data_IF_529138822588
#
_entry.id   IF_529138822588
#
_cell.length_a   1.000
_cell.length_b   1.000
_cell.length_c   1.000
_cell.angle_alpha   90.00
_cell.angle_beta   90.00
_cell.angle_gamma   90.00
#
_symmetry.space_group_name_H-M   'P 1'
#
loop_
_entity.id
_entity.type
_entity.pdbx_description
1 polymer ?
#
# COMPACT_ATOMS: atom_id res chain seq x y z
N UNK A 1 13.84 21.24 -1.11
CA UNK A 1 14.27 20.23 -1.91
C UNK A 1 15.72 20.24 -2.19
N UNK A 2 16.78 18.86 -2.45
CA UNK A 2 18.49 19.02 -2.89
C UNK A 2 18.19 19.53 -4.15
N UNK A 3 19.70 20.31 -4.54
CA UNK A 3 19.42 21.46 -5.59
C UNK A 3 19.76 19.92 -6.51
N UNK A 4 20.65 19.21 -6.29
CA UNK A 4 21.47 18.03 -7.54
C UNK A 4 19.68 17.24 -8.09
N UNK A 5 19.26 16.95 -6.52
CA UNK A 5 17.82 15.75 -7.04
C UNK A 5 16.79 16.60 -7.98
N UNK A 6 16.74 18.22 -7.33
CA UNK A 6 15.71 19.28 -8.23
C UNK A 6 16.54 18.90 -9.59
N UNK A 7 17.91 19.22 -10.38
CA UNK A 7 18.37 19.38 -11.47
C UNK A 7 17.81 17.74 -11.88
N UNK A 8 18.01 16.86 -11.67
CA UNK A 8 17.75 15.15 -12.27
C UNK A 8 16.42 14.87 -12.81
N UNK A 9 15.29 15.78 -11.50
CA UNK A 9 13.85 15.86 -11.97
C UNK A 9 13.55 16.75 -12.96
N UNK A 10 14.24 18.20 -13.08
CA UNK A 10 14.07 18.87 -14.38
C UNK A 10 14.42 17.89 -15.71
N UNK A 11 15.33 17.06 -15.33
CA UNK A 11 15.60 16.31 -17.11
C UNK A 11 14.51 15.34 -17.12
N UNK A 12 14.09 14.66 -16.15
CA UNK A 12 13.00 14.11 -16.45
C UNK A 12 11.84 14.59 -16.76
N UNK A 13 11.38 15.49 -16.08
CA UNK A 13 10.31 16.51 -16.30
C UNK A 13 10.62 17.88 -16.96
N UNK A 14 10.92 18.09 -18.10
CA UNK A 14 11.19 19.27 -18.77
C UNK A 14 10.13 20.51 -18.50
N UNK A 15 8.85 20.38 -18.63
CA UNK A 15 7.97 20.73 -19.08
C UNK A 15 6.61 20.56 -17.65
N UNK A 16 5.74 20.90 -17.96
CA UNK A 16 4.81 21.12 -17.06
C UNK A 16 3.57 19.84 -17.59
N UNK A 17 3.95 19.37 -19.10
CA UNK A 17 3.05 18.88 -19.87
C UNK A 17 3.65 17.37 -20.27
N UNK A 18 5.17 17.17 -19.50
CA UNK A 18 5.75 15.93 -19.69
C UNK A 18 4.77 14.58 -18.72
N UNK A 19 4.72 13.63 -19.39
CA UNK A 19 4.43 12.29 -19.19
C UNK A 19 5.13 11.66 -19.14
N UNK A 20 5.81 11.39 -18.08
CA UNK A 20 7.13 10.72 -17.80
C UNK A 20 6.88 10.35 -15.69
N UNK A 21 7.61 9.31 -15.86
CA UNK A 21 7.71 8.59 -14.22
C UNK A 21 8.84 8.57 -13.82
N UNK A 22 9.35 8.36 -12.74
CA UNK A 22 10.26 8.42 -12.23
C UNK A 22 10.36 7.86 -10.77
N UNK A 23 10.88 6.99 -10.02
CA UNK A 23 11.19 5.88 -8.37
C UNK A 23 10.89 7.05 -7.53
N UNK A 24 9.77 6.81 -6.73
CA UNK A 24 9.68 7.45 -5.39
C UNK A 24 10.94 7.19 -4.30
N UNK A 25 11.81 6.47 -4.32
CA UNK A 25 12.96 5.95 -3.75
C UNK A 25 14.20 6.16 -4.59
N UNK A 26 15.09 6.72 -4.61
CA UNK A 26 16.34 7.22 -5.67
C UNK A 26 17.36 5.82 -5.17
N UNK A 27 17.67 5.40 -3.88
CA UNK A 27 18.85 5.04 -3.39
C UNK A 27 18.18 3.43 -3.46
N UNK A 28 17.28 2.88 -3.34
CA UNK A 28 16.75 1.44 -3.86
C UNK A 28 15.20 1.72 -3.96
N UNK A 29 15.17 2.00 -5.63
CA UNK A 29 13.96 1.58 -6.15
C UNK A 29 13.22 0.73 -5.69
N UNK A 30 13.64 -0.79 -6.03
CA UNK A 30 12.73 -2.08 -6.29
C UNK A 30 12.64 -2.50 -4.59
N UNK A 31 13.53 -1.99 -3.71
CA UNK A 31 13.55 -2.69 -2.71
C UNK A 31 12.70 -1.96 -1.46
N UNK A 32 12.39 -2.82 -0.42
CA UNK A 32 11.46 -2.55 0.61
C UNK A 32 12.39 -2.31 2.14
N UNK A 33 12.70 -1.12 1.69
CA UNK A 33 13.82 -0.90 3.51
C UNK A 33 13.36 0.47 3.97
N UNK A 34 14.32 0.81 4.60
CA UNK A 34 14.66 2.39 4.94
C UNK A 34 14.70 3.88 4.34
N UNK A 35 15.40 3.20 3.17
CA UNK A 35 15.68 4.37 2.59
C UNK A 35 15.16 5.21 2.29
N UNK A 36 14.15 5.00 1.91
CA UNK A 36 13.15 5.80 2.12
C UNK A 36 12.90 7.26 2.60
N UNK A 37 13.50 7.22 3.80
CA UNK A 37 13.62 7.88 5.17
C UNK A 37 14.68 8.92 5.21
N UNK A 38 15.45 7.76 4.55
CA UNK A 38 17.54 8.42 4.76
C UNK A 38 16.77 9.53 3.22
N UNK A 39 16.02 9.20 1.94
CA UNK A 39 16.07 10.19 1.31
C UNK A 39 15.11 11.28 2.05
N UNK A 40 14.19 11.54 2.68
CA UNK A 40 13.77 12.73 3.84
C UNK A 40 14.72 13.48 4.38
N UNK A 41 15.22 12.50 5.23
CA UNK A 41 16.77 13.75 5.77
C UNK A 41 17.82 14.19 4.63
N UNK A 42 18.32 13.58 3.66
CA UNK A 42 18.59 14.46 2.26
C UNK A 42 17.67 15.30 1.37
N UNK A 43 16.60 16.00 2.13
CA UNK A 43 15.97 16.36 1.25
C UNK A 43 15.97 16.42 -0.33
N UNK A 44 15.66 14.54 -0.30
CA UNK A 44 15.54 14.22 -1.78
C UNK A 44 14.07 13.34 -1.84
N UNK A 45 13.18 13.76 -0.85
CA UNK A 45 11.62 13.55 -1.14
C UNK A 45 10.67 13.46 -2.43
N UNK A 46 10.33 12.74 -3.01
CA UNK A 46 9.36 13.02 -4.60
C UNK A 46 8.53 14.42 -4.53
N UNK A 47 7.55 13.75 -3.56
CA UNK A 47 6.15 14.76 -3.31
C UNK A 47 6.72 15.38 -2.18
N UNK A 48 5.69 17.24 -2.21
CA UNK A 48 5.63 17.46 -0.94
C UNK A 48 5.47 16.84 0.06
N UNK A 49 4.22 15.52 0.31
CA UNK A 49 3.94 14.83 1.21
C UNK A 49 4.64 14.39 2.30
N UNK A 50 5.56 13.67 1.21
CA UNK A 50 6.54 13.26 1.33
C UNK A 50 7.70 14.01 2.44
N UNK A 51 7.91 15.09 1.46
CA UNK A 51 9.23 15.86 1.96
C UNK A 51 8.48 16.70 3.96
N UNK A 52 7.27 16.57 3.52
CA UNK A 52 6.89 17.75 5.03
C UNK A 52 7.23 16.49 5.83
N UNK A 53 7.14 15.63 5.90
CA UNK A 53 6.97 14.44 7.32
C UNK A 53 8.87 14.76 7.95
N UNK A 54 9.60 14.77 6.88
CA UNK A 54 10.91 15.40 7.43
C UNK A 54 10.87 17.31 8.24
N UNK A 55 10.05 18.25 7.60
CA UNK A 55 9.74 19.42 7.76
C UNK A 55 9.03 19.69 8.19
N UNK A 56 7.94 19.21 9.14
CA UNK A 56 6.68 19.64 9.89
C UNK A 56 7.89 18.87 11.37
N UNK A 57 7.40 19.51 12.34
CA UNK A 57 8.32 19.16 14.13
C UNK A 57 7.79 17.77 14.51
N UNK A 58 6.59 17.90 14.04
CA UNK A 58 5.80 16.75 14.56
C UNK A 58 5.89 15.07 14.23
N UNK A 59 6.82 15.62 13.23
CA UNK A 59 7.02 14.16 12.37
C UNK A 59 8.74 13.87 11.92
N UNK A 60 9.17 15.22 12.45
CA UNK A 60 10.69 14.84 11.84
C UNK A 60 11.42 14.08 12.92
N UNK A 61 11.03 14.00 13.88
CA UNK A 61 12.03 12.76 14.59
C UNK A 61 11.21 11.55 14.63
N UNK A 62 10.32 10.96 14.16
CA UNK A 62 9.96 9.73 13.58
C UNK A 62 10.87 9.56 12.43
N UNK A 63 10.94 10.30 11.47
CA UNK A 63 11.46 10.21 10.48
C UNK A 63 13.42 10.04 10.28
N UNK A 64 13.46 10.63 11.32
CA UNK A 64 14.77 10.53 11.80
C UNK A 64 15.14 8.87 12.63
N UNK A 65 14.40 8.65 13.23
CA UNK A 65 14.40 7.41 13.86
C UNK A 65 14.31 6.43 13.08
N UNK A 66 13.53 6.04 11.75
CA UNK A 66 13.27 5.24 11.24
C UNK A 66 14.49 5.55 9.71
N UNK A 67 15.41 6.32 9.82
CA UNK A 67 16.34 6.66 8.68
C UNK A 67 17.83 5.85 9.30
N UNK A 68 17.91 6.29 10.57
CA UNK A 68 18.89 5.38 11.50
C UNK A 68 18.54 4.37 12.02
N UNK A 69 16.97 3.33 12.06
CA UNK A 69 17.01 2.26 12.07
C UNK A 69 16.22 1.33 11.22
N UNK A 70 16.63 1.00 10.54
CA UNK A 70 15.27 -0.07 9.88
C UNK A 70 14.78 -0.99 10.21
N UNK A 71 15.51 -1.61 11.56
CA UNK A 71 14.56 -2.96 12.15
C UNK A 71 13.05 -2.07 12.86
N UNK A 72 13.29 -0.74 13.27
CA UNK A 72 12.17 0.08 14.05
C UNK A 72 11.24 0.62 13.24
N UNK A 73 11.58 0.96 12.18
CA UNK A 73 10.91 0.76 10.87
C UNK A 73 10.13 0.27 10.19
N UNK A 74 10.73 -1.46 10.27
CA UNK A 74 9.87 -2.49 9.91
C UNK A 74 8.86 -2.73 10.94
N UNK A 75 9.36 -2.35 12.24
CA UNK A 75 7.93 -3.02 13.24
C UNK A 75 6.83 -2.18 13.32
N UNK A 76 7.20 -0.80 13.13
CA UNK A 76 6.01 0.22 13.19
C UNK A 76 4.75 0.66 11.70
N UNK A 77 6.13 -0.25 10.68
CA UNK A 77 5.35 -0.47 9.24
C UNK A 77 4.27 -1.80 9.77
N UNK A 78 4.49 -2.44 10.20
CA UNK A 78 3.47 -3.67 10.26
C UNK A 78 2.37 -3.50 11.44
N UNK A 79 2.86 -2.83 12.53
CA UNK A 79 1.65 -2.32 13.13
C UNK A 79 0.41 -1.07 12.38
N UNK A 80 1.18 -0.29 11.59
CA UNK A 80 0.83 0.33 10.96
C UNK A 80 -0.22 -0.56 9.93
N UNK A 81 0.21 -1.38 9.13
CA UNK A 81 -0.65 -2.25 7.64
C UNK A 81 -1.92 -2.71 8.60
N UNK A 82 -1.51 -3.45 9.72
CA UNK A 82 -2.57 -4.09 10.73
C UNK A 82 -3.69 -3.28 11.19
N UNK A 83 -2.85 -2.09 11.02
CA UNK A 83 -4.13 -1.16 12.22
C UNK A 83 -5.06 -0.45 10.92
N UNK A 84 -4.71 -0.61 9.74
CA UNK A 84 -4.86 0.13 8.41
C UNK A 84 -5.94 -0.82 8.05
N UNK A 85 -5.41 -2.21 8.11
CA UNK A 85 -6.58 -3.61 7.03
C UNK A 85 -7.67 -3.21 7.66
N UNK A 86 -7.80 -2.77 9.11
CA UNK A 86 -8.95 -2.88 10.04
C UNK A 86 -10.09 -1.94 9.77
N UNK A 87 -9.46 -0.93 9.06
CA UNK A 87 -10.97 0.35 8.97
C UNK A 87 -11.79 -0.29 8.19
N UNK A 88 -13.02 0.13 8.52
CA UNK A 88 -14.36 -0.06 8.40
C UNK A 88 -14.58 -1.27 7.55
N UNK A 89 -14.59 -2.16 8.17
CA UNK A 89 -14.57 -3.69 7.25
C UNK A 89 -15.95 -4.19 7.49
N UNK A 90 -16.64 -4.96 6.67
CA UNK A 90 -17.51 -5.73 6.66
C UNK A 90 -17.33 -6.88 7.52
N UNK A 91 -18.12 -7.11 8.30
CA UNK A 91 -18.04 -8.64 9.11
C UNK A 91 -19.36 -9.48 8.96
N UNK A 92 -19.26 -10.67 9.83
CA UNK A 92 -20.10 -11.55 9.42
C UNK A 92 -20.79 -11.53 8.41
N UNK A 93 -22.45 -11.46 8.32
CA UNK A 93 -23.38 -11.33 7.18
C UNK A 93 -23.18 -10.01 6.66
N UNK A 94 -22.46 -8.96 6.47
CA UNK A 94 -22.16 -7.81 6.13
C UNK A 94 -21.75 -8.27 4.87
N UNK A 95 -21.87 -7.57 3.54
CA UNK A 95 -21.34 -8.23 1.91
C UNK A 95 -21.17 -9.36 1.79
N UNK A 96 -20.65 -10.03 1.28
CA UNK A 96 -20.00 -10.93 0.25
C UNK A 96 -18.83 -11.79 0.09
N UNK A 97 -18.64 -12.53 0.03
CA UNK A 97 -17.18 -13.35 -0.78
C UNK A 97 -17.42 -13.71 -2.54
N UNK A 98 -16.65 -12.79 -3.15
CA UNK A 98 -16.66 -12.19 -4.50
C UNK A 98 -16.42 -13.58 -5.26
N UNK A 99 -17.18 -14.53 -5.95
CA UNK A 99 -16.29 -15.20 -6.93
C UNK A 99 -15.63 -14.55 -8.19
N UNK A 100 -15.49 -13.48 -8.45
CA UNK A 100 -14.77 -12.47 -9.44
C UNK A 100 -14.46 -10.85 -8.81
N UNK A 101 -13.32 -10.62 -8.27
CA UNK A 101 -13.21 -9.68 -7.26
C UNK A 101 -14.05 -8.44 -8.21
N UNK A 102 -13.51 -8.28 -9.63
CA UNK A 102 -14.33 -7.25 -10.73
C UNK A 102 -15.78 -6.92 -10.72
N UNK A 103 -16.57 -7.66 -10.14
CA UNK A 103 -18.15 -7.77 -10.22
C UNK A 103 -18.58 -8.08 -8.78
N UNK A 104 -20.13 -7.44 -8.42
CA UNK A 104 -20.44 -8.15 -7.80
C UNK A 104 -21.21 -9.69 -7.85
N UNK A 105 -21.18 -10.47 -7.07
CA UNK A 105 -22.25 -11.94 -7.18
C UNK A 105 -23.25 -11.54 -7.40
N UNK A 106 -24.20 -11.74 -8.65
CA UNK A 106 -25.88 -11.83 -9.52
C UNK A 106 -26.03 -12.76 -8.18
N UNK A 107 -27.63 -11.69 -8.32
CA UNK A 107 -28.47 -11.68 -7.80
C UNK A 107 -29.47 -13.17 -8.03
N UNK A 108 -29.10 -14.09 -9.15
CA UNK A 108 -29.56 -14.73 -9.94
C UNK A 108 -29.15 -16.27 -9.65
N UNK A 109 -30.29 -16.49 -8.21
CA UNK A 109 -30.08 -17.51 -7.50
C UNK A 109 -29.84 -19.16 -8.12
N UNK A 110 -29.84 -19.14 -9.12
CA UNK A 110 -28.70 -20.66 -10.54
C UNK A 110 -27.41 -20.45 -10.15
N UNK A 111 -26.72 -19.23 -9.80
CA UNK A 111 -24.85 -19.30 -10.08
C UNK A 111 -24.85 -19.52 -8.45
N UNK A 112 -25.44 -20.05 -7.25
CA UNK A 112 -24.89 -20.17 -6.17
C UNK A 112 -24.54 -21.58 -6.55
N UNK A 113 -24.87 -22.54 -6.67
CA UNK A 113 -24.54 -23.99 -7.02
C UNK A 113 -23.61 -24.57 -7.38
N UNK A 114 -22.64 -23.96 -7.92
CA UNK A 114 -21.41 -23.80 -8.71
C UNK A 114 -20.29 -24.53 -7.81
N UNK A 115 -20.46 -24.70 -6.09
CA UNK A 115 -19.83 -24.95 -5.15
C UNK A 115 -20.14 -26.53 -4.45
N UNK A 116 -21.78 -26.17 -4.19
CA UNK A 116 -22.19 -27.40 -3.40
C UNK A 116 -22.83 -28.40 -3.91
N UNK A 117 -22.38 -28.65 -5.41
CA UNK A 117 -23.21 -29.76 -5.83
C UNK A 117 -22.14 -31.28 -5.52
N UNK A 118 -22.00 -31.37 -4.11
CA UNK A 118 -21.87 -32.76 -3.90
C UNK A 118 -22.06 -33.35 -2.26
N UNK A 119 -22.97 -32.22 -1.43
CA UNK A 119 -23.18 -32.94 -0.26
C UNK A 119 -24.23 -32.94 -0.02
N UNK A 120 -25.14 -33.14 -0.65
CA UNK A 120 -27.12 -33.68 -0.25
C UNK A 120 -27.04 -34.80 -0.61
N UNK A 121 -26.45 -35.61 -1.69
CA UNK A 121 -26.70 -36.66 -2.31
C UNK A 121 -26.17 -38.26 -0.96
N UNK A 122 -25.44 -37.88 -0.77
CA UNK A 122 -24.16 -38.81 0.00
C UNK A 122 -25.35 -39.34 1.67
N UNK A 123 -26.44 -38.35 2.03
CA UNK A 123 -27.49 -38.41 3.29
C UNK A 123 -28.16 -39.49 2.98
N UNK A 124 -28.86 -39.79 1.77
CA UNK A 124 -29.99 -40.11 1.58
C UNK A 124 -29.87 -41.47 1.23
N UNK A 125 -28.82 -42.24 0.75
CA UNK A 125 -28.53 -43.92 0.95
C UNK A 125 -28.16 -44.68 2.27
N UNK A 126 -28.10 -43.61 3.41
CA UNK A 126 -27.82 -44.67 4.76
C UNK A 126 -28.96 -44.21 5.97
N UNK A 127 -30.33 -44.12 5.11
CA UNK A 127 -31.03 -44.22 6.41
C UNK A 127 -32.73 -44.56 5.54
#
# INVERSE_FOLDING_TARGET
>A
MDETFANDLKSICPSNTTNSTTVNDIRSPNKFDNNYYVDLVNRQGLFTSDQELYTDSRTREIVESFAADETLFFESFVRGMIKMGQLSLLTGKQGEIRANCSVRNSDNQYLVTVVEEEVEEVWSELK
#
